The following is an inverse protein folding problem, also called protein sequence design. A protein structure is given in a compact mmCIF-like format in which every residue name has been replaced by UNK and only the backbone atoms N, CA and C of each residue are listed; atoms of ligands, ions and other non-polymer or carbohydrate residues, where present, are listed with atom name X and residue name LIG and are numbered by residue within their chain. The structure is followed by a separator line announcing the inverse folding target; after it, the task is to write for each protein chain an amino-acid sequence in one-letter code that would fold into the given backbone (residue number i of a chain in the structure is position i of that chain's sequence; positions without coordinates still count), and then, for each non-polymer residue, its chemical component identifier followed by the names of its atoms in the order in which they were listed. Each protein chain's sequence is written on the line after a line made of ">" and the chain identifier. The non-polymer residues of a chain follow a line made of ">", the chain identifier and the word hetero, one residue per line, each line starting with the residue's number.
data_IF_157687160593
#
_entry.id   IF_157687160593
#
_cell.length_a   1.000
_cell.length_b   1.000
_cell.length_c   1.000
_cell.angle_alpha   90.00
_cell.angle_beta   90.00
_cell.angle_gamma   90.00
#
_symmetry.space_group_name_H-M   'P 1'
#
loop_
_entity.id
_entity.type
_entity.pdbx_description
1 polymer ?
#
# COMPACT_ATOMS: atom_id res chain seq x y z
N UNK A 1 3.08 6.49 5.36
CA UNK A 1 2.56 7.83 5.31
C UNK A 1 0.87 7.83 5.28
N UNK A 2 0.45 7.30 4.16
CA UNK A 2 -0.92 7.24 3.61
C UNK A 2 -2.06 6.55 4.63
N UNK A 3 -1.64 5.94 4.88
CA UNK A 3 -2.37 4.60 6.14
C UNK A 3 -2.53 6.30 7.23
N UNK A 4 -1.94 6.38 8.05
CA UNK A 4 -2.05 7.67 8.87
C UNK A 4 -2.68 8.44 8.54
N UNK A 5 -2.81 9.51 7.24
CA UNK A 5 -4.00 10.42 7.22
C UNK A 5 -5.05 9.96 6.66
N UNK A 6 -5.01 8.90 6.05
CA UNK A 6 -6.61 8.31 6.27
C UNK A 6 -7.19 8.29 7.48
N UNK A 7 -6.73 7.50 8.56
CA UNK A 7 -6.64 7.19 9.77
C UNK A 7 -7.41 9.08 10.83
N UNK A 8 -6.42 9.94 10.28
CA UNK A 8 -6.77 11.34 10.96
C UNK A 8 -7.64 11.80 10.16
N UNK A 9 -7.94 12.07 8.82
CA UNK A 9 -8.95 12.50 8.31
C UNK A 9 -10.43 11.66 8.28
N UNK A 10 -10.61 10.53 9.27
CA UNK A 10 -11.53 9.47 9.90
C UNK A 10 -12.13 9.22 8.94
N UNK A 11 -11.60 8.81 7.48
CA UNK A 11 -11.87 7.54 6.50
C UNK A 11 -12.10 5.94 7.11
N UNK A 12 -13.59 5.43 7.16
CA UNK A 12 -13.85 4.67 7.73
C UNK A 12 -13.78 3.44 7.15
N UNK A 13 -13.19 3.16 5.69
CA UNK A 13 -12.55 2.48 4.84
C UNK A 13 -12.05 2.32 3.51
N UNK A 14 -10.56 1.80 3.49
CA UNK A 14 -9.95 1.55 2.54
C UNK A 14 -10.00 0.33 1.66
N UNK A 15 -9.86 0.74 0.27
CA UNK A 15 -10.09 -0.26 -0.77
C UNK A 15 -8.78 -0.27 -1.38
N UNK A 16 -7.58 -1.07 -1.65
CA UNK A 16 -6.61 -0.98 -2.32
C UNK A 16 -6.46 -2.25 -3.27
N UNK A 17 -5.83 -2.17 -4.94
CA UNK A 17 -5.26 -2.85 -5.81
C UNK A 17 -4.05 -3.97 -5.22
N UNK A 18 -2.88 -3.48 -4.89
CA UNK A 18 -1.33 -3.38 -4.90
C UNK A 18 -1.31 -3.66 -3.69
N UNK A 19 -0.44 -4.78 -2.80
CA UNK A 19 -0.11 -4.63 -1.34
C UNK A 19 1.46 -4.00 -1.79
N UNK A 20 1.85 -3.40 -0.87
CA UNK A 20 3.22 -2.67 -0.23
C UNK A 20 4.17 -3.63 -0.29
N UNK A 21 4.03 -5.10 -0.05
CA UNK A 21 4.57 -6.23 -0.02
C UNK A 21 4.91 -6.69 -1.47
N UNK A 22 3.52 -6.74 -2.37
CA UNK A 22 4.55 -7.01 -3.58
C UNK A 22 4.74 -5.91 -4.41
N UNK A 23 4.62 -4.58 -4.13
CA UNK A 23 5.15 -3.80 -4.98
C UNK A 23 6.61 -3.35 -4.49
N UNK A 24 7.45 -3.94 -3.18
CA UNK A 24 8.34 -4.02 -2.90
C UNK A 24 9.25 -5.02 -3.61
N UNK A 25 8.53 -5.68 -3.93
CA UNK A 25 9.02 -7.01 -5.08
C UNK A 25 9.46 -6.57 -6.37
N UNK A 26 8.53 -5.76 -6.72
CA UNK A 26 9.00 -4.74 -8.25
C UNK A 26 9.75 -3.72 -8.02
N UNK A 27 10.19 -2.87 -6.54
CA UNK A 27 10.86 -2.40 -6.70
C UNK A 27 12.41 -2.08 -6.03
N UNK A 28 12.43 -3.27 -5.57
CA UNK A 28 13.57 -3.89 -4.67
C UNK A 28 14.34 -2.79 -3.68
N UNK A 29 15.75 -2.30 -4.43
CA UNK A 29 16.10 -1.00 -3.82
C UNK A 29 16.19 0.33 -4.83
N UNK A 30 15.12 0.26 -5.40
CA UNK A 30 15.05 1.69 -6.85
C UNK A 30 15.06 2.94 -5.55
N UNK A 31 15.88 3.49 -6.43
CA UNK A 31 16.39 5.07 -5.22
C UNK A 31 15.18 6.05 -5.76
N UNK A 32 14.69 5.68 -6.38
CA UNK A 32 13.16 6.89 -6.62
C UNK A 32 12.05 6.65 -5.67
N UNK A 33 11.78 5.46 -5.18
CA UNK A 33 11.12 4.58 -4.52
C UNK A 33 11.24 3.73 -3.53
N UNK A 34 12.02 3.81 -2.65
CA UNK A 34 12.57 2.94 -1.14
C UNK A 34 11.67 2.31 -0.72
N UNK A 35 10.67 1.53 -1.29
CA UNK A 35 9.20 1.06 -0.55
C UNK A 35 9.71 0.21 0.37
N UNK A 36 9.00 0.77 1.13
CA UNK A 36 8.75 0.30 2.96
C UNK A 36 7.31 -0.59 2.82
N UNK A 37 8.18 -1.57 3.58
CA UNK A 37 7.03 -2.78 4.02
C UNK A 37 6.46 -3.04 5.20
N UNK A 38 5.71 -2.07 4.57
CA UNK A 38 4.40 -1.90 6.34
C UNK A 38 3.11 -1.56 5.58
N UNK A 39 2.45 -3.11 5.22
CA UNK A 39 0.88 -2.86 5.68
C UNK A 39 0.50 -1.93 6.53
N UNK A 40 -0.69 -1.76 5.48
CA UNK A 40 -1.49 -0.20 5.95
C UNK A 40 -2.26 -1.01 7.94
N UNK A 41 -2.61 -1.96 7.38
CA UNK A 41 -3.39 -2.93 8.48
C UNK A 41 -2.39 -2.78 10.29
N UNK A 42 -1.39 -2.70 9.76
CA UNK A 42 -0.75 -2.55 11.19
C UNK A 42 -0.37 -0.95 11.13
N UNK A 43 -0.49 -0.10 10.63
CA UNK A 43 -0.61 1.16 10.92
C UNK A 43 -2.05 1.49 11.50
N UNK A 44 -3.26 0.99 11.32
CA UNK A 44 -4.48 0.99 11.46
C UNK A 44 -4.90 0.23 13.03
N UNK A 45 -4.02 -0.64 12.97
CA UNK A 45 -4.52 -1.87 14.31
C UNK A 45 -3.74 -0.92 15.88
N UNK A 46 -2.83 -0.01 15.32
CA UNK A 46 -2.67 1.11 16.26
C UNK A 46 -3.24 1.98 16.66
N UNK A 47 -4.01 2.42 15.76
CA UNK A 47 -5.67 3.40 15.98
C UNK A 47 -6.11 3.01 17.40
N UNK A 48 -7.37 4.58 17.47
CA UNK A 48 -8.14 3.99 18.27
C UNK A 48 -10.04 4.19 17.86
N UNK A 49 -9.54 3.94 16.17
CA UNK A 49 -10.43 4.03 15.46
C UNK A 49 -10.55 2.99 14.42
N UNK A 50 -11.52 2.34 14.38
CA UNK A 50 -11.55 0.94 13.44
C UNK A 50 -11.61 1.65 11.54
N UNK A 51 -10.60 1.43 10.96
CA UNK A 51 -10.46 0.93 9.56
C UNK A 51 -10.78 0.58 9.07
N UNK A 52 -12.11 -0.17 8.20
CA UNK A 52 -12.10 -0.94 7.05
C UNK A 52 -11.35 -1.91 6.48
N UNK A 53 -10.08 -2.38 6.39
CA UNK A 53 -9.46 -2.90 5.07
C UNK A 53 -9.63 -3.57 4.08
N UNK A 54 -10.34 -3.41 2.72
CA UNK A 54 -9.97 -4.68 1.81
C UNK A 54 -9.03 -4.36 0.52
N UNK A 55 -8.51 -5.81 0.74
CA UNK A 55 -7.63 -5.83 -0.37
C UNK A 55 -6.87 -6.96 -0.22
N UNK A 56 -5.85 -6.74 -0.93
CA UNK A 56 -5.34 -6.28 -2.12
C UNK A 56 -6.57 -6.71 -3.24
N UNK A 57 -7.01 -6.07 -3.86
CA UNK A 57 -7.85 -6.66 -4.85
C UNK A 57 -7.46 -6.34 -6.81
N UNK A 58 -7.67 -7.49 -7.47
CA UNK A 58 -6.79 -7.09 -9.08
C UNK A 58 -5.34 -7.20 -8.67
N UNK A 59 -4.42 -8.12 -7.99
CA UNK A 59 -3.65 -7.79 -7.68
C UNK A 59 -2.49 -7.99 -8.60
N UNK A 60 -3.04 -8.57 -9.31
CA UNK A 60 -2.09 -9.23 -10.85
C UNK A 60 -2.22 -7.71 -12.02
N UNK A 61 -3.73 -7.15 -11.69
CA UNK A 61 -3.96 -6.23 -13.23
C UNK A 61 -3.34 -4.89 -12.52
N UNK A 62 -3.34 -4.49 -11.15
CA UNK A 62 -2.76 -3.74 -10.70
C UNK A 62 -1.12 -3.58 -10.42
N UNK A 63 -0.71 -4.48 -10.79
CA UNK A 63 1.27 -4.91 -10.69
C UNK A 63 1.13 -4.80 -12.49
N UNK A 64 0.34 -4.63 -13.28
CA UNK A 64 0.53 -4.78 -14.49
C UNK A 64 1.17 -3.25 -14.80
N UNK A 65 0.15 -2.26 -14.49
CA UNK A 65 0.82 -1.43 -14.73
C UNK A 65 1.99 -0.73 -14.00
N UNK A 66 3.00 -1.24 -13.57
CA UNK A 66 4.28 -1.19 -12.93
C UNK A 66 5.62 -1.97 -13.95
N UNK A 67 5.09 -2.42 -15.04
CA UNK A 67 5.94 -3.13 -15.87
C UNK A 67 6.76 -2.19 -16.52
N UNK A 68 8.10 -2.30 -16.49
CA UNK A 68 8.60 -1.46 -16.89
C UNK A 68 9.03 -0.25 -16.11
N UNK A 69 8.35 0.41 -15.10
CA UNK A 69 8.48 1.44 -14.56
C UNK A 69 9.64 1.64 -13.79
N UNK A 70 9.98 0.06 -12.93
CA UNK A 70 10.91 0.68 -12.09
C UNK A 70 12.47 -0.16 -12.58
N UNK A 71 12.72 -0.23 -14.15
CA UNK A 71 14.02 -0.72 -14.48
C UNK A 71 15.25 0.78 -14.65
N UNK A 72 14.72 1.66 -14.49
CA UNK A 72 16.12 2.47 -14.50
C UNK A 72 16.55 3.15 -13.31
#
# INVERSE_FOLDING_TARGET
>A
MCAGAIYWAGIGRVVYGLSEHRLRALTGNHPENPTLDLPCREVFKRGQRATEVVGPLLENEAEALHDGVWKK
#
